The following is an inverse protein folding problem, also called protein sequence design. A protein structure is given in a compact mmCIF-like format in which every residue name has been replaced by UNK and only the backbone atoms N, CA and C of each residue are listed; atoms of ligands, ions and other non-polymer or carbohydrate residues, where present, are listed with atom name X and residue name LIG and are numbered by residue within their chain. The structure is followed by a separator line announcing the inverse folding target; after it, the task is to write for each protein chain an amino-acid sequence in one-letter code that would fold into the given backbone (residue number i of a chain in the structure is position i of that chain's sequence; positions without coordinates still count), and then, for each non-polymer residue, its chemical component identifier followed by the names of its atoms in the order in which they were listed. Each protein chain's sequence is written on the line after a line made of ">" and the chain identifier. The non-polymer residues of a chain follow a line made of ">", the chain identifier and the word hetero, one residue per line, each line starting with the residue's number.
data_IF_159005668944
#
_entry.id   IF_159005668944
#
_cell.length_a   1.000
_cell.length_b   1.000
_cell.length_c   1.000
_cell.angle_alpha   90.00
_cell.angle_beta   90.00
_cell.angle_gamma   90.00
#
_symmetry.space_group_name_H-M   'P 1'
#
loop_
_entity.id
_entity.type
_entity.pdbx_description
1 polymer ?
#
# COMPACT_ATOMS: atom_id res chain seq x y z
N UNK A 1 41.64 -5.86 -29.03
CA UNK A 1 41.38 -4.97 -27.83
C UNK A 1 39.80 -4.04 -28.04
N UNK A 2 39.78 -3.71 -29.27
CA UNK A 2 38.79 -2.54 -29.51
C UNK A 2 37.44 -3.87 -30.00
N UNK A 3 37.56 -4.89 -29.62
CA UNK A 3 36.05 -5.75 -30.50
C UNK A 3 35.38 -6.24 -29.05
N UNK A 4 36.55 -6.24 -27.69
CA UNK A 4 35.97 -6.90 -26.80
C UNK A 4 35.32 -5.46 -26.01
N UNK A 5 35.92 -4.27 -25.88
CA UNK A 5 35.28 -3.17 -25.17
C UNK A 5 34.08 -3.38 -26.11
N UNK A 6 33.60 -3.07 -27.56
CA UNK A 6 32.11 -3.19 -28.27
C UNK A 6 31.50 -4.16 -27.67
N UNK A 7 31.76 -5.77 -27.39
CA UNK A 7 30.92 -6.86 -26.61
C UNK A 7 30.31 -6.37 -24.94
N UNK A 8 31.10 -5.53 -24.88
CA UNK A 8 30.65 -5.35 -23.27
C UNK A 8 30.02 -4.19 -22.97
N UNK A 9 29.97 -3.20 -24.00
CA UNK A 9 28.65 -2.12 -24.24
C UNK A 9 27.47 -2.72 -24.48
N UNK A 10 27.62 -3.38 -25.40
CA UNK A 10 26.18 -4.67 -25.98
C UNK A 10 25.56 -5.09 -24.39
N UNK A 11 26.17 -5.53 -23.58
CA UNK A 11 25.93 -7.18 -22.31
C UNK A 11 24.55 -5.20 -21.56
N UNK A 12 25.01 -3.63 -21.72
CA UNK A 12 24.43 -2.59 -20.84
C UNK A 12 22.98 -2.24 -21.04
N UNK A 13 23.10 -2.45 -22.68
CA UNK A 13 21.31 -2.09 -23.14
C UNK A 13 20.23 -2.75 -22.73
N UNK A 14 20.19 -4.01 -21.54
CA UNK A 14 18.91 -5.00 -21.57
C UNK A 14 18.73 -4.53 -19.90
N UNK A 15 18.56 -3.44 -19.28
CA UNK A 15 17.98 -3.35 -18.30
C UNK A 15 16.54 -2.29 -18.10
N UNK A 16 16.56 -1.75 -19.13
CA UNK A 16 15.44 -0.52 -18.70
C UNK A 16 14.25 -1.19 -19.45
N UNK A 17 13.89 -2.53 -19.16
CA UNK A 17 12.52 -2.75 -19.21
C UNK A 17 12.04 -3.05 -17.96
N UNK A 18 11.66 -2.44 -16.90
CA UNK A 18 10.75 -2.38 -15.90
C UNK A 18 10.15 -1.15 -15.35
N UNK A 19 9.74 -0.59 -16.02
CA UNK A 19 9.26 0.55 -15.57
C UNK A 19 7.71 0.63 -16.70
N UNK A 20 6.98 0.02 -15.80
CA UNK A 20 5.62 -0.44 -16.39
C UNK A 20 4.82 1.13 -16.22
N UNK A 21 5.12 2.18 -17.36
CA UNK A 21 4.29 3.12 -17.61
C UNK A 21 2.27 3.27 -16.63
N UNK A 22 1.87 2.16 -16.82
CA UNK A 22 0.79 2.27 -16.66
C UNK A 22 0.45 2.34 -14.87
N UNK A 23 1.75 2.31 -14.46
CA UNK A 23 1.71 2.33 -12.59
C UNK A 23 1.48 3.82 -12.27
N UNK A 24 2.15 4.71 -13.43
CA UNK A 24 2.46 6.32 -13.01
C UNK A 24 1.50 6.92 -12.63
N UNK A 25 -0.15 6.54 -13.36
CA UNK A 25 -1.07 7.24 -12.82
C UNK A 25 -2.04 6.58 -12.04
N UNK A 26 -2.05 5.78 -11.58
CA UNK A 26 -2.44 5.14 -10.23
C UNK A 26 -1.67 5.97 -9.24
N UNK A 27 -0.56 5.69 -9.19
CA UNK A 27 0.16 6.04 -7.71
C UNK A 27 0.09 7.18 -7.54
N UNK A 28 -0.25 8.17 -8.22
CA UNK A 28 -0.57 9.95 -7.84
C UNK A 28 -1.70 9.84 -6.85
N UNK A 29 -2.84 9.23 -7.70
CA UNK A 29 -4.23 8.76 -6.81
C UNK A 29 -4.08 8.18 -5.84
N UNK A 30 -3.21 6.59 -5.48
CA UNK A 30 -3.07 6.13 -4.66
C UNK A 30 -2.10 6.62 -3.47
N UNK A 31 -1.48 7.62 -3.88
CA UNK A 31 -0.89 8.59 -3.16
C UNK A 31 -1.42 9.88 -2.10
N UNK A 32 -2.48 10.23 -3.11
CA UNK A 32 -3.69 11.15 -2.76
C UNK A 32 -4.25 10.55 -1.38
N UNK A 33 -4.61 9.49 -1.81
CA UNK A 33 -5.06 8.70 -0.74
C UNK A 33 -4.71 8.30 0.33
N UNK A 34 -3.48 7.51 0.29
CA UNK A 34 -3.10 7.74 1.49
C UNK A 34 -2.38 8.59 2.15
N UNK A 35 -2.60 10.01 1.38
CA UNK A 35 -2.20 11.53 2.16
C UNK A 35 -3.50 11.42 3.05
N UNK A 36 -4.76 11.36 2.43
CA UNK A 36 -6.12 11.57 3.31
C UNK A 36 -6.19 10.70 4.22
N UNK A 37 -5.89 8.88 3.92
CA UNK A 37 -5.67 7.93 5.49
C UNK A 37 -5.41 8.80 6.25
N UNK A 38 -3.90 9.26 6.30
CA UNK A 38 -2.91 9.16 7.06
C UNK A 38 -2.90 10.42 7.72
N UNK A 39 -3.76 11.89 7.12
CA UNK A 39 -4.55 13.00 7.74
C UNK A 39 -5.21 12.90 9.23
N UNK A 40 -6.45 11.58 8.68
CA UNK A 40 -7.48 11.34 9.46
C UNK A 40 -6.44 10.66 10.61
N UNK A 41 -5.80 9.73 10.39
CA UNK A 41 -5.17 9.14 11.80
C UNK A 41 -4.13 10.02 12.78
N UNK A 42 -3.54 10.86 11.94
CA UNK A 42 -2.31 11.98 12.59
C UNK A 42 -3.34 12.33 13.46
N UNK A 43 -3.96 12.91 13.34
CA UNK A 43 -4.69 13.71 14.53
C UNK A 43 -5.48 12.63 15.92
N UNK A 44 -5.85 11.55 15.30
CA UNK A 44 -6.34 10.56 16.35
C UNK A 44 -4.88 9.83 17.21
N UNK A 45 -3.91 9.15 16.27
CA UNK A 45 -2.81 8.57 16.79
C UNK A 45 -1.44 9.64 17.60
N UNK A 46 -1.91 11.21 17.38
CA UNK A 46 -0.80 11.92 17.25
C UNK A 46 0.96 11.06 16.72
N UNK A 47 0.69 10.85 15.55
CA UNK A 47 1.83 10.31 15.35
C UNK A 47 3.02 11.13 14.99
N UNK A 48 4.70 11.63 15.67
CA UNK A 48 5.44 11.88 15.26
C UNK A 48 5.77 11.66 13.81
N UNK A 49 6.74 12.59 13.25
CA UNK A 49 6.59 12.81 12.16
C UNK A 49 7.23 11.64 11.34
N UNK A 50 8.16 11.12 12.16
CA UNK A 50 8.98 9.85 11.36
C UNK A 50 8.13 8.76 11.30
N UNK A 51 6.88 8.57 12.54
CA UNK A 51 5.67 7.29 12.42
C UNK A 51 4.62 7.62 11.33
N UNK A 52 4.14 9.11 10.79
CA UNK A 52 3.88 9.50 9.96
C UNK A 52 4.22 9.48 8.32
N UNK A 53 5.35 9.88 7.99
CA UNK A 53 6.33 9.46 7.19
C UNK A 53 6.05 7.58 6.77
N UNK A 54 6.36 6.91 7.75
CA UNK A 54 6.14 4.99 7.42
C UNK A 54 4.96 4.52 7.48
N UNK A 55 4.10 4.98 7.87
CA UNK A 55 2.64 5.25 8.21
C UNK A 55 2.04 5.30 6.77
N UNK A 56 2.08 6.58 6.43
CA UNK A 56 1.65 6.48 4.97
C UNK A 56 2.09 5.90 3.88
N UNK A 57 4.20 5.76 3.82
CA UNK A 57 3.97 4.37 2.60
C UNK A 57 3.47 3.24 3.15
N UNK A 58 3.28 2.52 4.34
CA UNK A 58 2.40 1.40 4.46
C UNK A 58 0.96 1.63 4.32
N UNK A 59 0.22 2.44 4.26
CA UNK A 59 -1.02 2.48 3.84
C UNK A 59 -1.27 2.79 2.13
N UNK A 60 -0.02 3.23 1.81
CA UNK A 60 -0.20 3.71 0.58
C UNK A 60 0.52 2.44 -0.57
N UNK A 61 1.21 1.57 0.49
CA UNK A 61 1.71 -0.08 -0.15
C UNK A 61 0.38 -0.94 -0.25
N UNK A 62 -0.46 -0.96 1.00
CA UNK A 62 -1.91 -1.67 0.92
C UNK A 62 -2.80 -1.20 0.14
N UNK A 63 -2.73 -0.37 -0.23
CA UNK A 63 -3.59 0.27 -1.45
C UNK A 63 -3.76 0.13 -2.74
N UNK A 64 -2.44 -0.33 -3.21
CA UNK A 64 -1.42 -0.97 -4.09
C UNK A 64 -1.68 -2.04 -4.13
N UNK A 65 -1.53 -3.08 -3.23
CA UNK A 65 -2.58 -4.89 -2.99
C UNK A 65 -3.85 -4.47 -2.93
N UNK A 66 -4.73 -3.57 -2.40
CA UNK A 66 -5.81 -3.30 -2.37
C UNK A 66 -6.34 -3.26 -4.22
N UNK A 67 -6.17 -2.88 -4.81
CA UNK A 67 -6.20 -2.79 -6.32
C UNK A 67 -6.15 -3.67 -6.84
N UNK A 68 -4.83 -4.45 -7.29
CA UNK A 68 -4.55 -5.97 -7.24
C UNK A 68 -5.50 -6.58 -7.21
N UNK A 69 -6.00 -6.68 -6.11
CA UNK A 69 -7.05 -7.78 -5.45
C UNK A 69 -8.18 -7.62 -6.25
N UNK A 70 -8.67 -5.82 -6.20
CA UNK A 70 -9.83 -5.38 -6.91
C UNK A 70 -9.89 -6.01 -8.53
N UNK A 71 -8.55 -5.69 -9.12
CA UNK A 71 -9.00 -6.25 -10.58
C UNK A 71 -8.88 -7.62 -10.46
N UNK A 72 -8.38 -8.95 -9.90
CA UNK A 72 -8.44 -10.32 -10.25
C UNK A 72 -9.70 -10.82 -9.86
N UNK A 73 -10.17 -10.36 -8.46
CA UNK A 73 -11.13 -11.14 -7.83
C UNK A 73 -12.57 -10.03 -7.80
N UNK A 74 -13.55 -11.27 -7.52
CA UNK A 74 -14.77 -10.63 -7.32
C UNK A 74 -15.51 -11.25 -6.29
N UNK A 75 -17.06 -10.48 -5.85
CA UNK A 75 -18.06 -10.85 -5.12
C UNK A 75 -17.43 -11.61 -4.11
N UNK A 76 -17.85 -12.21 -3.04
CA UNK A 76 -17.46 -12.94 -1.91
C UNK A 76 -16.17 -13.33 -1.67
N UNK A 77 -15.08 -13.53 -2.99
CA UNK A 77 -13.97 -14.01 -2.97
C UNK A 77 -12.94 -12.69 -2.90
N UNK A 78 -13.27 -11.70 -3.67
CA UNK A 78 -12.53 -10.36 -3.31
C UNK A 78 -12.93 -10.11 -2.04
N UNK A 79 -13.73 -10.14 -1.22
CA UNK A 79 -14.02 -9.87 -0.10
C UNK A 79 -13.09 -10.14 1.04
N UNK A 80 -13.33 -11.88 1.31
CA UNK A 80 -12.34 -12.60 2.28
C UNK A 80 -10.98 -11.75 1.90
N UNK A 81 -10.48 -12.06 -0.01
CA UNK A 81 -8.86 -11.63 0.10
C UNK A 81 -8.53 -9.89 0.67
N UNK A 82 -9.63 -9.09 0.36
CA UNK A 82 -9.94 -7.49 0.93
C UNK A 82 -8.84 -7.81 2.67
N UNK A 83 -9.92 -8.95 3.05
CA UNK A 83 -10.01 -8.74 4.82
C UNK A 83 -9.20 -9.21 5.41
N UNK A 84 -8.47 -10.75 4.55
CA UNK A 84 -6.83 -11.20 4.72
C UNK A 84 -5.72 -10.16 4.74
N UNK A 85 -6.24 -8.98 3.65
CA UNK A 85 -4.96 -8.00 3.41
C UNK A 85 -4.84 -7.30 4.44
N UNK A 86 -6.53 -6.39 5.21
CA UNK A 86 -6.70 -5.71 6.22
C UNK A 86 -6.03 -6.58 7.13
N UNK A 87 -6.12 -7.00 8.03
CA UNK A 87 -5.43 -7.87 9.05
C UNK A 87 -3.96 -7.83 8.94
N UNK A 88 -3.74 -7.89 8.12
CA UNK A 88 -2.14 -8.17 7.55
C UNK A 88 -1.33 -6.56 7.51
N UNK A 89 -1.86 -5.65 7.21
CA UNK A 89 -2.04 -4.21 7.23
C UNK A 89 -1.85 -3.75 8.72
N UNK A 90 -2.66 -4.56 9.82
CA UNK A 90 -2.89 -4.40 11.27
C UNK A 90 -1.55 -4.93 11.62
N UNK A 91 -1.06 -6.06 11.19
CA UNK A 91 -0.50 -6.25 11.74
C UNK A 91 1.39 -5.94 11.58
N UNK A 92 1.36 -5.62 10.27
CA UNK A 92 2.93 -4.62 10.07
C UNK A 92 2.68 -3.08 10.45
N UNK A 93 1.68 -2.70 10.25
CA UNK A 93 1.46 -1.57 11.41
C UNK A 93 2.07 -1.51 12.87
N UNK A 94 1.86 -2.93 13.32
CA UNK A 94 2.95 -2.85 14.61
C UNK A 94 4.40 -2.70 14.71
N UNK A 95 4.75 -2.33 13.81
CA UNK A 95 6.45 -1.89 13.67
C UNK A 95 6.41 -0.42 13.57
N UNK A 96 5.39 -0.30 13.88
CA UNK A 96 5.71 1.36 13.14
C UNK A 96 4.40 2.14 14.33
N UNK A 97 3.66 2.38 14.98
CA UNK A 97 2.99 2.40 15.85
C UNK A 97 3.05 1.91 17.49
N UNK A 98 3.03 2.61 18.40
CA UNK A 98 3.34 2.11 19.70
C UNK A 98 2.19 1.19 19.77
N UNK A 99 2.42 0.39 20.98
CA UNK A 99 1.44 -0.69 21.58
C UNK A 99 -0.06 0.58 21.87
N UNK A 100 -0.51 1.10 21.99
CA UNK A 100 -1.69 2.17 22.66
C UNK A 100 -2.23 3.04 21.42
N UNK A 101 -1.06 3.20 20.67
CA UNK A 101 -1.57 3.68 19.10
C UNK A 101 -2.36 2.23 18.29
N UNK A 102 -1.80 1.62 18.03
CA UNK A 102 -1.56 0.34 17.35
C UNK A 102 -3.35 -0.49 17.93
N UNK A 103 -3.68 -0.28 19.24
CA UNK A 103 -4.63 -0.75 19.72
C UNK A 103 -6.16 0.43 19.57
N UNK A 104 -5.45 1.69 19.27
CA UNK A 104 -6.43 2.94 19.18
C UNK A 104 -6.65 3.02 17.13
N UNK A 105 -5.96 2.71 17.13
CA UNK A 105 -5.53 2.35 15.19
C UNK A 105 -6.94 0.96 14.82
N UNK A 106 -6.55 -0.34 15.67
CA UNK A 106 -7.59 -0.88 15.54
C UNK A 106 -9.05 -0.54 15.71
N UNK A 107 -9.60 0.30 16.28
CA UNK A 107 -10.38 0.35 16.87
C UNK A 107 -11.31 1.50 16.03
N UNK A 108 -9.86 2.63 15.34
CA UNK A 108 -10.58 3.58 14.13
C UNK A 108 -10.94 2.70 12.53
N UNK A 109 -9.96 1.74 12.79
CA UNK A 109 -10.06 0.81 11.45
C UNK A 109 -11.47 0.92 10.58
N UNK A 110 -12.07 -0.08 11.33
CA UNK A 110 -13.39 -0.20 10.71
C UNK A 110 -14.30 1.39 9.96
N UNK A 111 -14.34 2.47 10.83
CA UNK A 111 -14.48 3.89 10.75
C UNK A 111 -13.76 4.04 9.05
N UNK A 112 -12.51 4.61 9.85
CA UNK A 112 -11.50 5.00 8.95
C UNK A 112 -11.35 4.82 7.10
N UNK A 113 -11.06 3.43 7.45
CA UNK A 113 -10.41 2.18 6.09
C UNK A 113 -11.88 1.14 6.07
N UNK A 114 -13.14 1.80 5.71
CA UNK A 114 -14.05 0.65 5.84
C UNK A 114 -13.75 -0.08 4.66
N UNK A 115 -14.31 -1.86 4.93
CA UNK A 115 -14.36 -2.67 3.97
C UNK A 115 -15.69 -3.22 3.70
N UNK A 116 -16.11 -3.32 2.79
CA UNK A 116 -17.37 -3.41 2.13
C UNK A 116 -18.47 -4.89 2.94
N UNK A 117 -19.63 -5.02 3.49
CA UNK A 117 -19.85 -6.08 3.90
C UNK A 117 -21.03 -6.63 2.78
N UNK A 118 -20.89 -7.96 3.52
CA UNK A 118 -22.18 -8.91 2.29
C UNK A 118 -23.48 -8.63 3.10
N UNK A 119 -24.25 -7.73 2.06
CA UNK A 119 -25.33 -7.72 2.02
C UNK A 119 -26.58 -9.32 2.08
N UNK A 120 -26.71 -9.72 3.19
CA UNK A 120 -27.65 -10.84 3.44
C UNK A 120 -29.28 -10.56 3.40
N UNK A 121 -29.32 -10.18 2.20
CA UNK A 121 -30.82 -10.04 1.94
C UNK A 121 -31.79 -11.06 0.98
#
# INVERSE_FOLDING_TARGET
>A
MKTIVSILILFFTLTVAAQDPMLQNNDEQLELRADSITERYVSELALGSKQELLFKKKVEEFLIRAEEIKSRFEGKEKLDMLYALSIQETREMGDILTRPQLDLYKKLKPTLQPLAKVNNE
#
